data_IF_102417502547
#
_entry.id   IF_102417502547
#
_cell.length_a   1.000
_cell.length_b   1.000
_cell.length_c   1.000
_cell.angle_alpha   90.00
_cell.angle_beta   90.00
_cell.angle_gamma   90.00
#
_symmetry.space_group_name_H-M   'P 1'
#
loop_
_entity.id
_entity.type
_entity.pdbx_description
1 polymer ?
#
# COMPACT_ATOMS: atom_id res chain seq x y z
N UNK A 1 62.30 -17.28 -51.38
CA UNK A 1 63.41 -18.24 -50.36
C UNK A 1 63.05 -16.96 -49.38
N UNK A 2 63.61 -17.86 -48.44
CA UNK A 2 63.79 -17.74 -46.10
C UNK A 2 62.71 -16.44 -45.97
N UNK A 3 61.61 -16.89 -45.07
CA UNK A 3 61.84 -17.66 -43.50
C UNK A 3 62.54 -16.68 -42.82
N UNK A 4 61.60 -16.24 -41.57
CA UNK A 4 62.58 -16.42 -40.69
C UNK A 4 61.06 -16.35 -39.23
N UNK A 5 60.76 -17.37 -38.49
CA UNK A 5 59.75 -17.41 -37.82
C UNK A 5 60.68 -17.07 -35.93
N UNK A 6 59.87 -15.75 -35.40
CA UNK A 6 60.60 -15.39 -34.24
C UNK A 6 58.83 -15.63 -33.11
N UNK A 7 59.47 -17.13 -32.84
CA UNK A 7 58.73 -17.67 -31.34
C UNK A 7 58.88 -16.19 -29.91
N UNK A 8 58.10 -15.83 -29.61
CA UNK A 8 58.48 -15.07 -28.30
C UNK A 8 57.56 -15.91 -27.03
N UNK A 9 58.83 -16.34 -26.47
CA UNK A 9 58.31 -16.91 -24.52
C UNK A 9 57.55 -16.78 -24.22
N UNK A 10 56.57 -17.63 -23.29
CA UNK A 10 55.86 -17.29 -22.06
C UNK A 10 56.65 -17.46 -20.76
N UNK A 11 56.08 -16.32 -19.95
CA UNK A 11 56.92 -16.08 -18.95
C UNK A 11 56.02 -16.45 -17.88
N UNK A 12 55.86 -17.79 -17.03
CA UNK A 12 54.81 -17.83 -15.75
C UNK A 12 55.18 -16.82 -15.21
N UNK A 13 54.52 -16.26 -14.03
CA UNK A 13 54.70 -15.64 -12.67
C UNK A 13 53.61 -16.88 -11.74
N UNK A 14 53.66 -17.54 -11.08
CA UNK A 14 52.74 -18.50 -10.30
C UNK A 14 52.87 -17.40 -8.83
N UNK A 15 51.66 -16.96 -8.33
CA UNK A 15 51.70 -16.34 -7.14
C UNK A 15 50.35 -16.39 -6.50
N UNK A 16 50.78 -17.47 -5.42
CA UNK A 16 49.83 -17.65 -4.36
C UNK A 16 48.58 -17.61 -4.15
N UNK A 17 47.56 -18.56 -3.68
CA UNK A 17 46.44 -19.34 -3.11
C UNK A 17 46.52 -18.39 -1.94
N UNK A 18 45.20 -17.62 -1.96
CA UNK A 18 44.93 -16.93 -0.96
C UNK A 18 43.28 -17.15 -1.29
N UNK A 19 42.69 -17.84 0.36
CA UNK A 19 41.33 -18.69 0.31
C UNK A 19 40.36 -17.42 0.30
N UNK A 20 40.20 -17.92 -1.25
CA UNK A 20 38.88 -17.24 -1.70
C UNK A 20 37.04 -17.65 -0.91
N UNK A 21 37.00 -16.86 0.26
CA UNK A 21 36.28 -17.24 0.81
C UNK A 21 34.57 -17.45 -0.57
N UNK A 22 34.50 -18.58 -1.04
CA UNK A 22 33.04 -19.06 -2.02
C UNK A 22 32.33 -18.37 -0.57
N UNK A 23 31.55 -17.59 -1.01
CA UNK A 23 30.18 -16.93 -0.43
C UNK A 23 29.43 -17.52 -0.68
N UNK A 24 29.28 -18.97 -0.35
CA UNK A 24 28.10 -19.53 -1.06
C UNK A 24 27.04 -18.79 -0.60
N UNK A 25 26.27 -18.03 -1.29
CA UNK A 25 24.92 -17.34 -0.72
C UNK A 25 23.95 -18.30 -1.62
N UNK A 26 23.73 -19.52 -0.59
CA UNK A 26 22.76 -20.00 -0.25
C UNK A 26 21.80 -19.62 -0.44
N UNK A 27 21.28 -19.14 -1.60
CA UNK A 27 20.01 -18.30 -1.92
C UNK A 27 18.87 -18.72 -1.16
N UNK A 28 18.60 -18.90 -0.06
CA UNK A 28 17.39 -18.98 0.86
C UNK A 28 16.28 -18.36 -0.07
N UNK A 29 15.90 -18.36 -0.88
CA UNK A 29 14.72 -17.83 -1.33
C UNK A 29 13.19 -18.35 -0.54
N UNK A 30 13.34 -17.76 0.77
CA UNK A 30 12.13 -18.58 1.50
C UNK A 30 11.14 -18.11 0.65
N UNK A 31 9.78 -18.55 0.62
CA UNK A 31 8.72 -18.28 0.46
C UNK A 31 7.86 -17.06 0.68
N UNK A 32 8.60 -16.00 0.99
CA UNK A 32 8.32 -14.70 1.56
C UNK A 32 8.75 -13.88 0.23
N UNK A 33 9.97 -13.39 -0.33
CA UNK A 33 10.71 -12.88 -0.64
C UNK A 33 9.54 -11.68 -1.93
N UNK A 34 9.69 -10.36 -2.03
CA UNK A 34 9.01 -10.26 -2.76
C UNK A 34 9.66 -10.03 -4.60
N UNK A 35 8.99 -10.50 -5.53
CA UNK A 35 9.88 -10.46 -6.94
C UNK A 35 8.83 -9.31 -7.74
N UNK A 36 9.87 -8.34 -7.67
CA UNK A 36 9.51 -7.18 -8.80
C UNK A 36 9.23 -7.53 -10.08
N UNK A 37 9.96 -8.59 -10.77
CA UNK A 37 9.63 -9.42 -12.46
C UNK A 37 8.20 -9.75 -12.31
N UNK A 38 7.48 -9.97 -11.28
CA UNK A 38 5.90 -10.03 -11.92
C UNK A 38 4.81 -8.95 -11.30
N UNK A 39 5.58 -8.26 -11.77
CA UNK A 39 4.61 -6.35 -11.48
C UNK A 39 4.28 -6.04 -12.96
N UNK A 40 3.22 -6.08 -13.50
CA UNK A 40 2.99 -5.19 -14.39
C UNK A 40 2.50 -3.97 -14.29
N UNK A 41 3.09 -2.86 -14.79
CA UNK A 41 1.99 -1.33 -14.69
C UNK A 41 1.25 -1.48 -15.50
N UNK A 42 -0.15 -1.33 -14.95
CA UNK A 42 -1.40 -0.39 -15.82
C UNK A 42 -1.77 0.73 -15.91
N UNK A 43 -1.14 1.65 -15.35
CA UNK A 43 -1.17 3.02 -15.28
C UNK A 43 -0.77 3.68 -14.97
N UNK A 44 -0.17 4.94 -15.35
CA UNK A 44 0.60 5.83 -14.64
C UNK A 44 -0.33 7.35 -14.34
N UNK A 45 -2.30 7.54 -15.00
CA UNK A 45 -2.95 8.29 -14.24
C UNK A 45 -3.94 7.12 -14.12
N UNK A 46 -4.31 7.05 -12.86
CA UNK A 46 -3.82 7.03 -11.73
C UNK A 46 -2.54 6.11 -11.54
N UNK A 47 -1.50 5.91 -10.93
CA UNK A 47 -0.58 5.20 -10.85
C UNK A 47 -1.30 3.64 -10.49
N UNK A 48 -1.28 2.59 -10.77
CA UNK A 48 -1.89 1.38 -11.08
C UNK A 48 -0.68 0.39 -11.09
N UNK A 49 -0.65 -0.70 -10.75
CA UNK A 49 0.10 -1.63 -10.85
C UNK A 49 -0.35 -2.92 -10.58
N UNK A 50 0.06 -4.10 -11.06
CA UNK A 50 -0.89 -5.37 -10.40
C UNK A 50 0.67 -6.40 -10.21
N UNK A 51 0.68 -7.26 -9.10
CA UNK A 51 1.57 -7.76 -9.05
C UNK A 51 1.15 -9.37 -8.95
N UNK A 52 1.56 -10.37 -9.97
CA UNK A 52 1.06 -11.44 -10.28
C UNK A 52 0.84 -12.49 -9.30
N UNK A 53 0.39 -13.46 -9.20
CA UNK A 53 0.27 -14.31 -7.49
C UNK A 53 1.50 -13.47 -6.30
N UNK A 54 1.26 -12.08 -5.94
CA UNK A 54 1.55 -11.58 -4.41
C UNK A 54 1.17 -12.58 -3.54
N UNK A 55 -0.02 -13.19 -3.24
CA UNK A 55 -0.40 -14.18 -2.08
C UNK A 55 -0.16 -15.64 -2.74
N UNK A 56 -0.23 -16.49 -1.87
CA UNK A 56 0.06 -17.83 -2.05
C UNK A 56 -1.34 -18.41 -2.09
N UNK A 57 -1.77 -19.47 -2.62
CA UNK A 57 -3.14 -19.79 -2.62
C UNK A 57 -3.72 -19.84 -0.99
N UNK A 58 -2.87 -20.44 -0.07
CA UNK A 58 -2.59 -21.27 1.02
C UNK A 58 -2.85 -19.65 1.82
N UNK A 59 -2.17 -18.09 1.67
CA UNK A 59 -2.31 -17.49 2.26
C UNK A 59 -3.62 -16.52 1.85
N UNK A 60 -3.66 -16.59 0.71
CA UNK A 60 -5.52 -16.34 0.58
C UNK A 60 -6.80 -16.69 1.29
N UNK A 61 -6.52 -18.48 1.34
CA UNK A 61 -7.72 -19.33 2.04
C UNK A 61 -7.75 -19.07 3.64
N UNK A 62 -6.24 -18.94 4.49
CA UNK A 62 -6.27 -18.63 5.31
C UNK A 62 -6.99 -17.27 5.91
N UNK A 63 -6.82 -15.92 4.63
CA UNK A 63 -7.48 -14.58 5.46
C UNK A 63 -8.64 -14.86 4.85
N UNK A 64 -9.75 -15.69 4.40
CA UNK A 64 -10.65 -16.23 4.08
C UNK A 64 -11.15 -16.84 5.40
N UNK A 65 -10.60 -18.02 5.90
CA UNK A 65 -10.87 -18.43 7.13
C UNK A 65 -10.73 -17.70 8.29
N UNK A 66 -10.11 -16.77 8.44
CA UNK A 66 -10.10 -15.85 10.07
C UNK A 66 -11.46 -14.48 10.10
N UNK A 67 -12.27 -14.68 8.36
CA UNK A 67 -12.81 -13.51 8.63
C UNK A 67 -14.12 -14.57 8.36
N UNK A 68 -14.63 -15.52 8.09
CA UNK A 68 -15.56 -16.20 7.04
C UNK A 68 -17.10 -15.89 7.90
N UNK A 69 -16.74 -16.39 9.60
CA UNK A 69 -17.52 -16.19 10.50
C UNK A 69 -17.35 -14.74 11.30
N UNK A 70 -16.83 -13.46 10.72
CA UNK A 70 -16.72 -12.40 11.54
C UNK A 70 -17.34 -11.76 10.94
N UNK A 71 -18.23 -11.36 9.67
CA UNK A 71 -18.03 -10.29 8.75
C UNK A 71 -19.56 -9.77 8.83
N UNK A 72 -19.62 -8.62 9.18
CA UNK A 72 -20.19 -7.76 8.89
C UNK A 72 -20.70 -7.03 7.63
N UNK A 73 -22.01 -6.56 7.66
CA UNK A 73 -22.51 -5.28 6.55
C UNK A 73 -20.90 -4.17 6.68
N UNK A 74 -21.02 -3.85 5.45
CA UNK A 74 -19.57 -2.86 5.39
C UNK A 74 -19.82 -1.70 5.32
N UNK A 75 -19.30 -0.53 6.15
CA UNK A 75 -19.42 0.87 6.39
C UNK A 75 -18.59 1.74 5.50
N UNK A 76 -19.29 2.87 5.42
CA UNK A 76 -18.56 4.21 4.49
C UNK A 76 -18.24 5.06 5.61
N UNK A 77 -16.71 6.05 5.41
CA UNK A 77 -16.83 6.89 5.72
C UNK A 77 -17.61 8.36 5.33
N UNK A 78 -18.22 8.64 6.06
CA UNK A 78 -19.46 10.07 5.91
C UNK A 78 -18.38 11.46 5.50
N UNK A 79 -18.71 12.12 4.06
CA UNK A 79 -17.64 12.64 3.66
C UNK A 79 -17.70 14.64 4.41
N UNK A 80 -19.02 14.41 5.45
CA UNK A 80 -19.04 16.03 5.91
C UNK A 80 -18.30 15.23 7.29
N UNK A 81 -19.32 14.35 8.28
CA UNK A 81 -19.46 14.45 9.79
C UNK A 81 -17.74 13.31 9.88
N UNK A 82 -17.35 12.52 8.77
CA UNK A 82 -16.02 11.61 9.01
C UNK A 82 -16.69 9.95 10.10
N UNK A 83 -18.07 10.40 10.19
CA UNK A 83 -18.85 9.58 10.68
C UNK A 83 -18.65 7.52 9.95
N UNK A 84 -18.48 6.76 10.99
CA UNK A 84 -18.59 5.17 9.65
C UNK A 84 -20.80 4.73 9.78
N UNK A 85 -20.77 5.33 8.35
CA UNK A 85 -22.51 4.87 8.12
C UNK A 85 -22.95 3.81 7.07
N UNK A 86 -24.08 2.87 7.06
CA UNK A 86 -24.04 1.79 5.93
C UNK A 86 -24.52 2.84 4.90
N UNK A 87 -24.35 2.54 3.66
CA UNK A 87 -24.39 2.94 2.49
C UNK A 87 -24.93 1.50 1.60
N UNK A 88 -25.65 2.02 0.95
CA UNK A 88 -26.21 1.34 -0.68
C UNK A 88 -25.44 1.76 -1.45
N UNK A 89 -24.50 2.43 -1.27
CA UNK A 89 -23.12 2.87 -2.53
C UNK A 89 -22.28 1.21 -2.67
N UNK A 90 -21.95 0.78 -1.06
CA UNK A 90 -21.31 -0.58 -0.72
C UNK A 90 -22.30 -1.57 -0.13
N UNK A 91 -22.35 -2.34 -0.90
CA UNK A 91 -23.34 -3.51 -0.55
C UNK A 91 -22.76 -4.71 0.08
N UNK A 92 -21.17 -4.76 -0.21
CA UNK A 92 -20.47 -6.03 0.71
C UNK A 92 -20.63 -6.35 1.62
N UNK A 93 -19.99 -7.66 2.42
CA UNK A 93 -19.90 -7.31 4.00
C UNK A 93 -18.14 -7.35 4.33
N UNK A 94 -18.02 -7.31 5.25
CA UNK A 94 -16.22 -6.87 5.63
C UNK A 94 -16.19 -7.06 7.20
N UNK A 95 -14.73 -6.96 7.58
CA UNK A 95 -13.89 -7.11 8.80
C UNK A 95 -12.71 -6.70 8.65
N UNK A 96 -12.18 -6.25 9.65
CA UNK A 96 -10.58 -6.19 9.65
C UNK A 96 -9.96 -6.81 10.47
N UNK A 97 -8.74 -7.43 10.16
CA UNK A 97 -7.88 -8.39 11.17
C UNK A 97 -6.70 -7.19 11.85
N UNK A 98 -6.60 -7.99 13.10
CA UNK A 98 -5.78 -7.00 14.22
C UNK A 98 -4.28 -7.38 13.30
N UNK A 99 -3.71 -6.11 13.33
CA UNK A 99 -2.15 -5.91 12.84
C UNK A 99 -1.49 -7.38 13.42
N UNK A 100 -0.32 -7.47 12.55
CA UNK A 100 0.03 -9.09 13.14
C UNK A 100 -0.72 -9.97 13.46
N UNK A 101 -1.60 -10.12 13.44
CA UNK A 101 -2.46 -11.03 13.87
C UNK A 101 -1.96 -12.21 14.28
N UNK A 102 -1.39 -13.15 13.31
CA UNK A 102 -0.35 -14.37 13.41
C UNK A 102 0.81 -14.14 12.52
N UNK A 103 1.31 -15.17 12.20
CA UNK A 103 2.78 -14.65 11.63
C UNK A 103 2.28 -14.92 9.50
N UNK A 104 1.03 -15.19 9.20
CA UNK A 104 0.53 -15.31 8.25
C UNK A 104 0.58 -13.64 7.83
N UNK A 105 -0.53 -13.15 8.52
CA UNK A 105 -0.39 -11.47 8.12
C UNK A 105 0.28 -11.06 8.17
N UNK A 106 1.51 -10.88 9.44
CA UNK A 106 2.83 -10.66 9.57
C UNK A 106 3.37 -10.38 8.48
N UNK A 107 3.50 -11.86 7.55
CA UNK A 107 4.72 -11.90 6.33
C UNK A 107 3.84 -11.45 5.15
N UNK A 108 2.60 -11.11 4.59
CA UNK A 108 2.13 -10.16 4.06
C UNK A 108 2.01 -8.91 4.33
N UNK A 109 1.87 -8.15 5.87
CA UNK A 109 1.93 -6.67 5.78
C UNK A 109 3.79 -6.36 5.54
N UNK A 110 4.70 -7.22 6.24
CA UNK A 110 5.78 -6.69 5.23
C UNK A 110 6.05 -7.27 4.14
N UNK A 111 5.74 -8.15 3.43
CA UNK A 111 6.04 -7.65 1.76
C UNK A 111 5.19 -6.77 1.15
N UNK A 112 3.90 -5.92 1.40
CA UNK A 112 3.56 -4.82 1.42
C UNK A 112 4.09 -3.85 1.78
N UNK A 113 4.67 -3.41 2.68
CA UNK A 113 5.89 -2.82 3.08
C UNK A 113 6.79 -2.28 1.94
N UNK A 114 7.85 -3.85 1.65
CA UNK A 114 8.98 -4.04 0.83
C UNK A 114 8.53 -3.91 -0.13
N UNK A 115 7.18 -4.07 -1.00
CA UNK A 115 6.51 -3.88 -2.42
C UNK A 115 6.42 -2.16 -2.46
N UNK A 116 5.59 -1.39 -1.36
CA UNK A 116 4.83 -0.01 -2.03
C UNK A 116 6.48 0.81 -1.48
N UNK A 117 7.32 0.19 -0.61
CA UNK A 117 8.11 1.22 -0.38
C UNK A 117 7.89 1.92 0.60
N UNK A 118 6.39 1.64 1.75
CA UNK A 118 5.95 2.15 2.60
C UNK A 118 5.83 2.08 3.93
N UNK A 119 6.15 2.38 4.92
CA UNK A 119 6.80 1.96 6.17
C UNK A 119 5.04 1.00 6.87
N UNK A 120 5.22 0.01 7.26
CA UNK A 120 4.00 -0.62 7.94
C UNK A 120 3.11 0.00 9.05
N UNK A 121 3.96 0.89 9.52
CA UNK A 121 3.39 1.83 10.73
C UNK A 121 2.39 2.73 10.06
N UNK A 122 2.35 2.93 8.70
CA UNK A 122 1.52 4.07 8.04
C UNK A 122 0.14 3.27 7.52
N UNK A 123 0.36 1.85 7.94
CA UNK A 123 -0.96 1.30 7.72
C UNK A 123 -1.73 0.54 8.25
N UNK A 124 -3.18 0.93 7.75
CA UNK A 124 -4.60 0.39 8.48
C UNK A 124 -4.17 -1.07 9.11
N UNK A 125 -5.23 -1.63 9.47
CA UNK A 125 -5.31 -2.83 9.77
C UNK A 125 -5.92 -3.08 8.59
N UNK A 126 -5.80 -5.06 7.66
CA UNK A 126 -6.24 -5.17 6.90
C UNK A 126 -7.47 -5.62 7.00
N UNK A 127 -8.39 -5.03 5.78
CA UNK A 127 -10.16 -5.31 5.73
C UNK A 127 -10.17 -6.67 4.63
N UNK A 128 -10.93 -7.23 5.04
CA UNK A 128 -11.02 -8.22 3.93
C UNK A 128 -13.01 -8.00 4.11
N UNK A 129 -12.91 -8.70 2.91
CA UNK A 129 -14.08 -7.77 2.24
C UNK A 129 -14.99 -9.39 1.35
N UNK A 130 -16.00 -9.15 1.36
CA UNK A 130 -17.18 -10.50 0.72
C UNK A 130 -17.86 -10.08 0.12
N UNK A 131 -18.20 -10.11 -1.56
CA UNK A 131 -18.77 -9.24 -2.19
C UNK A 131 -19.78 -10.97 -2.89
N UNK A 132 -21.55 -11.11 -2.64
CA UNK A 132 -22.25 -12.26 -3.85
C UNK A 132 -22.93 -11.53 -4.48
N UNK A 133 -23.36 -12.16 -5.32
CA UNK A 133 -23.96 -11.80 -6.89
C UNK A 133 -24.72 -10.81 -6.58
N UNK A 134 -24.26 -9.38 -7.17
CA UNK A 134 -24.69 -8.58 -7.49
C UNK A 134 -24.59 -7.73 -6.45
N UNK A 135 -24.06 -7.87 -5.34
CA UNK A 135 -22.87 -6.74 -4.19
C UNK A 135 -21.73 -6.31 -5.60
N UNK A 136 -21.75 -4.79 -5.01
CA UNK A 136 -20.97 -4.08 -5.76
C UNK A 136 -20.18 -2.55 -4.74
N UNK A 137 -19.44 -2.31 -5.11
CA UNK A 137 -19.17 -1.13 -4.39
C UNK A 137 -18.60 0.25 -5.56
N UNK A 138 -19.71 0.94 -5.75
CA UNK A 138 -19.95 2.31 -6.10
C UNK A 138 -18.07 3.11 -6.54
N UNK A 139 -17.86 3.79 -7.46
CA UNK A 139 -16.72 4.73 -7.61
C UNK A 139 -16.51 5.46 -7.00
N UNK A 140 -15.69 5.46 -5.98
CA UNK A 140 -14.99 6.49 -4.28
C UNK A 140 -13.41 6.78 -4.76
N UNK A 141 -13.36 7.33 -3.57
CA UNK A 141 -11.85 8.02 -3.66
C UNK A 141 -11.27 6.95 -2.00
N UNK A 142 -10.09 6.73 -1.90
CA UNK A 142 -9.87 6.55 -0.53
C UNK A 142 -9.11 7.62 -0.39
N UNK A 143 -9.02 8.19 -0.67
CA UNK A 143 -8.30 9.43 0.42
C UNK A 143 -9.36 10.08 1.03
N UNK A 144 -9.51 10.84 2.00
CA UNK A 144 -10.06 11.05 2.96
C UNK A 144 -11.00 12.42 2.45
N UNK A 145 -12.26 13.46 2.72
CA UNK A 145 -12.42 14.93 2.10
C UNK A 145 -12.51 15.34 3.61
N UNK A 146 -12.81 14.50 4.94
CA UNK A 146 -12.91 15.47 5.99
C UNK A 146 -11.87 15.13 6.83
N UNK A 147 -11.86 16.49 7.71
CA UNK A 147 -10.65 16.49 8.29
C UNK A 147 -10.37 15.65 9.38
N UNK A 148 -11.32 14.94 10.12
CA UNK A 148 -11.56 13.95 11.64
C UNK A 148 -10.24 12.68 11.09
N UNK A 149 -10.63 12.22 9.55
CA UNK A 149 -10.00 10.85 9.25
C UNK A 149 -8.51 11.21 8.91
N UNK A 150 -8.34 12.43 8.50
CA UNK A 150 -7.37 12.58 8.15
C UNK A 150 -6.20 13.44 9.51
N UNK A 151 -6.70 13.28 10.61
CA UNK A 151 -5.73 13.69 12.04
C UNK A 151 -5.26 12.24 11.63
N UNK A 152 -5.94 11.24 11.52
CA UNK A 152 -4.96 10.12 11.96
C UNK A 152 -3.58 9.75 10.60
N UNK A 153 -2.84 9.87 11.00
CA UNK A 153 -1.80 9.55 9.29
C UNK A 153 -1.92 10.27 8.43
N UNK A 154 -3.37 11.65 8.57
CA UNK A 154 -3.09 11.84 7.21
C UNK A 154 -4.33 11.42 6.07
N UNK A 155 -4.20 12.01 4.88
CA UNK A 155 -4.95 11.38 3.74
C UNK A 155 -4.52 9.43 3.71
N UNK A 156 -4.74 8.62 2.71
CA UNK A 156 -3.98 7.23 2.49
C UNK A 156 -3.79 7.92 1.01
N UNK A 157 -2.31 7.22 0.87
CA UNK A 157 -1.32 7.53 -0.30
C UNK A 157 -1.81 6.68 -0.85
N UNK A 158 -1.75 5.16 -0.83
CA UNK A 158 -2.05 3.98 -1.56
C UNK A 158 -2.47 3.09 -0.96
N UNK A 159 -3.46 2.40 -1.71
CA UNK A 159 -4.14 1.16 -1.64
C UNK A 159 -3.61 -0.31 -1.83
N UNK A 160 -3.34 -1.11 -1.43
CA UNK A 160 -2.99 -2.52 -2.09
C UNK A 160 -4.34 -3.21 -1.85
N UNK A 161 -4.66 -3.53 -2.77
CA UNK A 161 -6.70 -4.50 -3.39
C UNK A 161 -5.66 -5.94 -3.66
N UNK A 162 -5.73 -7.14 -2.57
CA UNK A 162 -5.34 -8.50 -2.19
C UNK A 162 -6.57 -8.91 -2.69
N UNK A 163 -6.75 -9.95 -4.02
CA UNK A 163 -7.91 -10.57 -4.58
C UNK A 163 -7.89 -12.43 -4.19
N UNK A 164 -8.83 -12.82 -2.95
CA UNK A 164 -8.31 -13.33 -2.65
C UNK A 164 -9.37 -14.76 -2.78
N UNK A 165 -10.32 -14.79 -3.90
CA UNK A 165 -11.10 -15.39 -5.01
C UNK A 165 -10.61 -15.26 -6.71
N UNK A 166 -11.17 -16.46 -7.53
CA UNK A 166 -11.00 -15.97 -8.50
C UNK A 166 -12.69 -15.94 -8.45
N UNK A 167 -13.21 -15.07 -9.90
CA UNK A 167 -14.58 -14.55 -9.72
C UNK A 167 -14.76 -15.22 -11.61
N UNK A 168 -15.69 -15.59 -11.37
CA UNK A 168 -16.43 -16.00 -13.02
C UNK A 168 -16.60 -15.49 -13.50
N UNK A 169 -17.39 -13.89 -13.64
CA UNK A 169 -17.87 -13.09 -14.58
C UNK A 169 -18.22 -11.67 -13.17
N UNK A 170 -17.91 -11.00 -14.02
CA UNK A 170 -18.09 -9.11 -12.81
C UNK A 170 -17.05 -8.88 -11.86
N UNK A 171 -17.46 -8.60 -10.72
CA UNK A 171 -16.47 -8.40 -9.43
C UNK A 171 -14.96 -7.62 -9.81
N UNK A 172 -15.18 -6.76 -11.48
CA UNK A 172 -13.42 -6.69 -11.48
C UNK A 172 -13.33 -5.11 -10.73
N UNK A 173 -12.48 -4.60 -10.70
CA UNK A 173 -12.05 -3.85 -9.73
C UNK A 173 -11.69 -2.68 -11.33
N UNK A 174 -12.18 -1.16 -11.24
CA UNK A 174 -12.45 -0.36 -12.43
C UNK A 174 -11.87 1.23 -12.09
N UNK A 175 -11.18 1.40 -12.36
CA UNK A 175 -10.83 2.91 -12.52
C UNK A 175 -11.39 4.03 -14.19
N UNK A 176 -12.98 4.57 -13.68
CA UNK A 176 -13.61 5.13 -14.91
C UNK A 176 -12.85 6.45 -15.30
N UNK A 177 -11.98 7.13 -14.67
CA UNK A 177 -11.48 8.18 -14.69
C UNK A 177 -9.76 7.77 -15.69
N UNK A 178 -9.27 6.72 -15.33
CA UNK A 178 -7.77 6.66 -16.00
C UNK A 178 -7.53 6.93 -17.36
N UNK A 179 -6.52 7.45 -17.40
CA UNK A 179 -6.18 7.55 -18.94
C UNK A 179 -5.76 6.74 -19.70
N UNK A 180 -6.15 6.48 -21.06
CA UNK A 180 -6.25 5.68 -21.84
C UNK A 180 -7.30 4.36 -21.68
N UNK A 181 -8.05 4.65 -20.62
CA UNK A 181 -9.46 3.74 -20.47
C UNK A 181 -9.92 2.62 -21.61
N UNK A 182 -10.06 3.72 -22.75
CA UNK A 182 -10.65 2.89 -23.75
C UNK A 182 -9.65 2.41 -25.05
N UNK A 183 -8.25 2.42 -24.61
CA UNK A 183 -7.38 0.92 -25.32
C UNK A 183 -7.28 -0.16 -24.61
N UNK A 184 -7.49 -0.17 -23.63
CA UNK A 184 -7.80 -1.47 -22.91
C UNK A 184 -8.18 -2.63 -23.81
N UNK A 185 -7.85 -3.50 -24.10
CA UNK A 185 -8.82 -4.37 -25.20
C UNK A 185 -10.16 -5.21 -24.15
N UNK A 186 -10.80 -5.42 -24.43
CA UNK A 186 -11.86 -6.10 -23.53
C UNK A 186 -13.02 -6.70 -24.77
N UNK A 187 -12.58 -8.10 -24.34
CA UNK A 187 -13.99 -9.08 -25.08
C UNK A 187 -14.88 -9.74 -24.58
N UNK A 188 -15.53 -10.48 -24.45
CA UNK A 188 -16.95 -10.80 -24.17
C UNK A 188 -17.03 -10.88 -22.57
N UNK A 189 -16.15 -11.24 -21.97
CA UNK A 189 -15.45 -11.47 -20.63
C UNK A 189 -15.45 -11.08 -19.72
N UNK A 190 -15.60 -9.72 -19.87
CA UNK A 190 -16.00 -8.17 -19.27
C UNK A 190 -16.86 -7.93 -19.21
N UNK A 191 -17.62 -7.38 -17.98
CA UNK A 191 -18.58 -7.05 -17.42
C UNK A 191 -18.84 -5.63 -18.04
N UNK A 192 -20.10 -5.26 -18.63
CA UNK A 192 -20.42 -3.70 -18.84
C UNK A 192 -20.00 -2.85 -18.05
N UNK A 193 -20.26 -2.80 -16.70
CA UNK A 193 -19.66 -2.14 -15.78
C UNK A 193 -18.37 -1.82 -16.18
N UNK A 194 -17.27 -2.64 -16.29
CA UNK A 194 -15.89 -2.91 -16.76
C UNK A 194 -15.59 -1.78 -17.90
N UNK A 195 -16.31 -1.69 -19.21
CA UNK A 195 -16.29 -1.36 -20.10
C UNK A 195 -16.03 0.26 -20.45
N UNK A 196 -16.60 0.95 -19.04
CA UNK A 196 -16.49 2.65 -19.04
C UNK A 196 -15.36 2.89 -18.31
N UNK A 197 -14.00 2.19 -18.03
CA UNK A 197 -13.24 1.94 -17.56
C UNK A 197 -12.08 1.88 -17.74
N UNK A 198 -10.41 1.91 -17.17
CA UNK A 198 -9.38 1.00 -17.01
C UNK A 198 -10.21 0.13 -15.76
N UNK A 199 -10.13 -1.24 -16.20
CA UNK A 199 -10.27 -2.89 -15.22
C UNK A 199 -9.80 -3.68 -14.87
N UNK A 200 -9.72 -4.15 -13.77
CA UNK A 200 -8.58 -4.85 -13.40
C UNK A 200 -9.90 -6.68 -12.85
N UNK A 201 -9.70 -7.35 -13.41
CA UNK A 201 -10.04 -9.17 -13.26
C UNK A 201 -9.38 -8.98 -11.78
N UNK A 202 -10.49 -9.75 -11.15
CA UNK A 202 -9.78 -10.75 -9.82
C UNK A 202 -9.19 -12.28 -9.88
N UNK A 203 -8.75 -11.95 -9.90
CA UNK A 203 -7.32 -13.65 -10.19
C UNK A 203 -7.14 -13.84 -8.63
N UNK A 204 -7.57 -14.67 -8.12
CA UNK A 204 -6.70 -15.37 -6.67
C UNK A 204 -5.37 -15.16 -6.61
N UNK A 205 -4.51 -14.49 -5.73
CA UNK A 205 -3.03 -14.71 -5.39
C UNK A 205 -3.03 -13.12 -5.46
N UNK A 206 -3.75 -12.44 -6.75
CA UNK A 206 -3.31 -11.09 -7.27
C UNK A 206 -3.64 -10.23 -6.87
N UNK A 207 -2.34 -9.00 -7.06
CA UNK A 207 -2.37 -7.86 -5.81
C UNK A 207 -2.97 -6.83 -6.78
N UNK A 208 -3.52 -5.42 -6.35
CA UNK A 208 -3.59 -4.28 -7.70
C UNK A 208 -2.87 -3.33 -6.10
N UNK A 209 -2.13 -2.83 -6.69
CA UNK A 209 -1.43 -1.75 -6.02
C UNK A 209 -1.76 -0.53 -6.49
N UNK A 210 -2.69 0.73 -6.25
CA UNK A 210 -2.83 2.00 -6.45
C UNK A 210 -2.69 2.88 -5.90
N UNK A 211 -1.81 4.33 -5.91
CA UNK A 211 -1.86 5.45 -5.41
C UNK A 211 -3.23 6.57 -5.39
N UNK A 212 -3.82 6.86 -4.50
CA UNK A 212 -4.83 8.00 -4.19
C UNK A 212 -4.24 9.29 -4.35
N UNK A 213 -2.93 9.88 -4.04
CA UNK A 213 -2.38 10.90 -4.23
C UNK A 213 -1.05 10.45 -5.03
N UNK A 214 -0.63 12.59 -5.67
CA UNK A 214 -0.01 12.52 -6.45
C UNK A 214 1.18 12.68 -5.87
N UNK A 215 2.74 12.18 -6.43
CA UNK A 215 3.98 12.57 -5.93
C UNK A 215 4.10 13.25 -5.23
N UNK A 216 3.76 14.81 -5.34
CA UNK A 216 3.88 16.08 -4.64
C UNK A 216 2.55 16.21 -3.36
N UNK A 217 2.03 14.48 -2.94
CA UNK A 217 0.63 14.44 -2.11
C UNK A 217 -0.30 14.95 -1.77
N UNK A 218 -0.84 16.16 -3.42
CA UNK A 218 -2.11 16.12 -4.15
C UNK A 218 -2.62 14.95 -3.72
N UNK A 219 -4.70 14.89 -3.81
CA UNK A 219 -5.28 14.32 -4.45
C UNK A 219 -4.92 14.01 -5.44
N UNK A 220 -5.16 12.91 -6.21
CA UNK A 220 -5.34 12.59 -7.67
C UNK A 220 -6.76 11.72 -8.40
N UNK A 221 -7.67 12.85 -8.54
CA UNK A 221 -8.75 12.81 -9.15
C UNK A 221 -9.00 11.79 -10.12
N UNK A 222 -8.25 11.07 -10.69
CA UNK A 222 -8.04 9.72 -12.10
C UNK A 222 -7.72 8.72 -10.91
N UNK A 223 -7.88 8.75 -9.32
CA UNK A 223 -7.67 7.51 -8.34
C UNK A 223 -9.22 7.05 -8.30
N UNK A 224 -10.09 8.09 -8.62
CA UNK A 224 -11.71 6.92 -8.57
C UNK A 224 -11.64 5.61 -9.01
N UNK A 225 -12.35 5.07 -8.02
CA UNK A 225 -12.06 3.59 -8.45
C UNK A 225 -13.35 2.98 -7.63
N UNK A 226 -13.63 1.87 -8.16
CA UNK A 226 -15.19 0.75 -7.48
C UNK A 226 -14.90 -0.33 -8.25
N UNK A 227 -15.63 -1.17 -7.26
CA UNK A 227 -15.84 -2.76 -7.12
C UNK A 227 -17.38 -2.93 -8.59
N UNK A 228 -16.98 -3.24 -9.29
CA UNK A 228 -18.05 -3.58 -10.75
C UNK A 228 -19.35 -5.41 -9.48
N UNK A 229 -20.37 -5.07 -10.28
CA UNK A 229 -21.26 -5.79 -9.81
C UNK A 229 -20.68 -7.47 -9.97
N UNK A 230 -20.63 -8.18 -8.90
CA UNK A 230 -20.33 -9.77 -9.19
C UNK A 230 -21.88 -10.21 -9.78
N UNK A 231 -21.75 -10.89 -10.75
CA UNK A 231 -22.50 -11.49 -11.64
C UNK A 231 -22.30 -12.74 -11.72
N UNK A 232 -21.40 -13.59 -11.54
CA UNK A 232 -21.30 -15.30 -11.45
C UNK A 232 -19.73 -15.69 -10.44
N UNK A 233 -20.28 -16.61 -9.38
CA UNK A 233 -19.28 -16.79 -8.50
C UNK A 233 -18.95 -15.64 -6.94
N UNK A 234 -18.35 -15.28 -6.51
CA UNK A 234 -17.95 -14.48 -5.11
C UNK A 234 -16.95 -14.12 -5.30
N UNK A 235 -16.65 -12.49 -4.98
CA UNK A 235 -15.24 -12.02 -5.12
C UNK A 235 -15.05 -12.22 -3.32
N UNK A 236 -14.00 -12.51 -3.35
CA UNK A 236 -12.85 -12.21 -1.43
C UNK A 236 -12.10 -11.31 -2.02
N UNK A 237 -11.94 -9.98 -1.06
CA UNK A 237 -10.97 -9.37 -1.36
C UNK A 237 -10.40 -8.92 0.17
N UNK A 238 -8.78 -8.44 0.24
CA UNK A 238 -8.28 -7.78 1.03
C UNK A 238 -7.81 -6.90 0.77
N UNK A 239 -8.17 -5.46 1.33
CA UNK A 239 -7.31 -3.92 1.50
C UNK A 239 -6.58 -3.86 2.43
N UNK A 240 -5.46 -3.44 2.17
CA UNK A 240 -4.54 -2.43 2.72
C UNK A 240 -4.10 -1.31 2.44
N UNK A 241 -5.16 -0.11 3.52
CA UNK A 241 -4.87 1.32 3.23
C UNK A 241 -3.67 1.61 4.06
N UNK A 242 -2.90 2.59 3.30
CA UNK A 242 -1.58 3.11 4.30
C UNK A 242 -1.53 4.86 3.73
N UNK A 243 -1.25 5.12 4.91
CA UNK A 243 -1.21 6.92 5.03
C UNK A 243 0.07 7.51 4.44
N UNK A 244 0.13 9.09 4.46
CA UNK A 244 1.14 9.49 4.67
C UNK A 244 1.92 9.74 5.79
N UNK A 245 1.49 9.50 6.96
CA UNK A 245 2.34 9.37 8.00
C UNK A 245 1.48 8.36 8.97
N UNK A 246 2.68 7.90 10.04
CA UNK A 246 1.97 6.64 11.08
C UNK A 246 0.91 7.02 11.55
N UNK A 247 -0.10 5.52 11.34
CA UNK A 247 -1.62 5.35 11.58
C UNK A 247 -1.44 4.92 13.10
N UNK A 248 -0.25 4.53 13.78
CA UNK A 248 -0.61 3.90 15.22
C UNK A 248 0.17 4.76 15.90
N UNK A 249 0.63 5.89 15.96
CA UNK A 249 0.05 7.01 16.92
C UNK A 249 -0.69 7.61 16.99
N UNK A 250 -1.07 7.85 17.99
CA UNK A 250 -2.09 9.04 18.40
C UNK A 250 -1.55 10.28 18.19
N UNK A 251 -2.52 10.93 17.28
CA UNK A 251 -2.86 12.50 16.95
C UNK A 251 -3.31 12.77 18.62
N UNK A 252 -1.85 13.07 18.80
CA UNK A 252 -2.64 13.84 20.55
C UNK A 252 -3.90 14.73 20.21
N UNK A 253 -5.30 14.44 20.52
CA UNK A 253 -5.89 15.81 20.46
C UNK A 253 -5.48 16.84 21.15
N UNK A 254 -5.55 17.67 20.73
CA UNK A 254 -5.01 19.04 21.22
C UNK A 254 -6.17 19.36 22.05
N UNK A 255 -5.77 19.03 22.70
CA UNK A 255 -6.66 19.18 24.56
C UNK A 255 -6.23 18.73 25.70
N UNK A 256 -5.52 20.19 26.71
CA UNK A 256 -5.00 19.80 27.69
C UNK A 256 -3.14 19.29 28.08
N UNK A 257 -2.66 20.41 27.69
CA UNK A 257 -1.23 20.63 28.17
C UNK A 257 -0.98 21.86 27.15
N UNK A 258 -0.31 23.06 27.66
CA UNK A 258 0.07 24.12 26.91
C UNK A 258 0.96 24.07 25.39
N UNK A 259 1.31 22.62 24.74
CA UNK A 259 1.53 22.60 23.76
C UNK A 259 2.80 22.54 23.82
N UNK A 260 3.33 21.99 25.11
CA UNK A 260 5.03 21.92 25.24
C UNK A 260 6.05 20.39 25.54
N UNK A 261 5.56 19.57 24.42
CA UNK A 261 6.23 18.40 24.53
C UNK A 261 6.62 18.11 23.17
N UNK A 262 7.64 17.19 23.49
CA UNK A 262 8.44 16.65 22.06
C UNK A 262 7.33 15.23 21.79
N UNK A 263 7.03 14.65 20.53
CA UNK A 263 6.18 14.15 20.27
C UNK A 263 6.34 13.31 20.03
N UNK A 264 8.50 13.27 19.77
CA UNK A 264 9.47 11.76 18.73
C UNK A 264 10.68 12.19 20.08
N UNK A 265 10.65 10.70 20.40
CA UNK A 265 11.97 10.54 21.22
C UNK A 265 13.44 10.46 20.50
N UNK A 266 13.17 10.99 19.16
CA UNK A 266 14.25 11.71 18.81
C UNK A 266 14.50 13.40 18.55
N UNK A 267 13.43 14.20 19.04
CA UNK A 267 12.94 15.45 19.19
C UNK A 267 14.39 16.37 19.76
N UNK A 268 15.60 15.36 20.76
CA UNK A 268 16.45 16.10 21.68
C UNK A 268 17.31 15.74 20.52
N UNK A 269 17.65 15.09 19.85
CA UNK A 269 18.78 14.69 19.01
C UNK A 269 18.61 15.75 17.56
N UNK A 270 17.54 15.74 17.26
CA UNK A 270 17.16 16.50 16.21
C UNK A 270 17.74 17.99 16.04
N UNK A 271 16.97 18.27 17.46
CA UNK A 271 17.45 19.63 17.76
C UNK A 271 18.92 19.56 17.98
N UNK A 272 19.39 19.16 18.69
CA UNK A 272 20.96 18.88 19.01
C UNK A 272 22.11 19.34 17.43
N UNK A 273 21.27 18.70 16.41
CA UNK A 273 22.03 18.81 15.42
C UNK A 273 21.07 19.99 14.44
N UNK A 274 20.43 20.76 14.50
CA UNK A 274 20.46 22.52 14.00
C UNK A 274 18.70 21.98 13.63
N UNK A 275 17.66 21.00 13.43
CA UNK A 275 16.56 20.73 12.85
C UNK A 275 15.77 22.14 13.24
N UNK A 276 15.49 22.55 14.32
CA UNK A 276 14.52 23.97 14.84
C UNK A 276 15.04 24.75 13.91
N UNK A 277 16.05 25.18 13.58
CA UNK A 277 15.91 26.07 12.23
C UNK A 277 15.81 25.40 10.21
N UNK A 278 16.35 24.54 10.92
CA UNK A 278 16.53 23.87 9.25
C UNK A 278 14.80 23.49 8.93
N UNK A 279 14.18 22.57 9.57
CA UNK A 279 12.84 22.51 9.54
C UNK A 279 11.99 23.21 10.46
N UNK A 280 11.88 24.31 10.41
CA UNK A 280 10.91 25.01 11.52
C UNK A 280 9.15 24.68 11.67
N UNK A 281 9.03 24.25 11.02
CA UNK A 281 7.62 23.56 11.10
C UNK A 281 7.05 22.88 11.10
N UNK A 282 7.74 21.58 10.98
CA UNK A 282 7.79 20.46 12.01
C UNK A 282 8.12 20.57 13.44
N UNK A 283 9.40 21.02 13.62
CA UNK A 283 10.26 21.08 14.75
C UNK A 283 9.56 22.35 15.39
N UNK A 284 9.05 23.20 15.38
CA UNK A 284 8.69 24.71 16.07
C UNK A 284 7.06 24.40 15.97
N UNK A 285 6.60 24.66 14.77
CA UNK A 285 5.28 24.86 14.07
C UNK A 285 5.30 26.37 13.73
N UNK A 286 3.86 26.55 12.96
CA UNK A 286 3.46 27.67 12.95
C UNK A 286 2.51 28.26 13.86
N UNK A 287 2.15 29.90 13.25
CA UNK A 287 1.29 30.55 13.87
C UNK A 287 0.18 30.18 14.30
N UNK A 288 -0.64 28.79 13.34
CA UNK A 288 -1.86 28.03 13.39
C UNK A 288 -1.71 26.57 13.85
N UNK A 289 -0.11 26.14 13.84
CA UNK A 289 -0.36 24.87 14.44
C UNK A 289 0.82 24.93 14.94
N UNK A 290 1.27 24.03 16.26
CA UNK A 290 2.11 24.04 16.81
C UNK A 290 2.91 22.93 16.27
N UNK A 291 4.17 23.07 16.24
CA UNK A 291 5.06 22.13 15.88
C UNK A 291 5.76 20.71 17.24
N UNK A 292 6.21 19.59 16.39
CA UNK A 292 5.99 18.45 17.26
C UNK A 292 7.05 18.41 18.29
N UNK A 293 8.43 19.30 17.87
CA UNK A 293 9.37 19.07 18.79
C UNK A 293 9.72 20.41 19.61
N UNK A 294 8.56 20.88 20.52
CA UNK A 294 9.00 22.25 20.51
C UNK A 294 9.67 22.46 22.23
N UNK A 295 9.59 21.46 22.70
CA UNK A 295 9.80 21.43 23.87
C UNK A 295 11.50 21.16 23.64
N UNK A 296 11.97 20.50 23.23
CA UNK A 296 13.48 20.48 22.42
C UNK A 296 14.02 21.66 21.56
N UNK A 297 13.25 22.46 21.44
CA UNK A 297 13.38 23.62 20.29
C UNK A 297 13.62 24.68 21.23
N UNK A 298 13.21 24.59 22.83
CA UNK A 298 13.08 25.43 23.71
C UNK A 298 12.15 26.65 23.40
N UNK A 299 11.02 26.31 22.36
CA UNK A 299 10.04 27.47 22.14
C UNK A 299 9.02 28.00 23.15
N UNK A 300 9.09 26.63 23.96
CA UNK A 300 8.31 26.80 25.29
C UNK A 300 8.94 26.25 26.37
N UNK A 301 8.59 26.63 27.76
CA UNK A 301 8.74 26.21 28.89
C UNK A 301 7.30 25.51 29.60
N UNK A 302 7.69 24.61 30.43
CA UNK A 302 6.18 24.23 31.40
C UNK A 302 6.68 25.07 32.74
#
# INVERSE_FOLDING_TARGET
MAFHRHLFLAAAVALLLGDGLVCATASSRGAGAFDPSRVVQLSWRPRAFLHKGFLTDAECDHLIALAKDKLEKSMVADNESGKSVQSEVRTSSGMFLEKKQDEVVTRIEERIAAWTFLPPENGESIQILHYQNGEKYEPHYDYFHDKNNQALGGHRIATVLMYLSNVEKGGETIFPNAEGKMLQPKDDTWSECARNGYAVKPVKGDALLFFSLHPDATTDSDSLHGSCPVIEGQKWSATKWIHVRSFDLPVKQTGSSDGCDDDNVLCPQWAAVGECAKNPNYMVGTKEAPGFCRKSCKVCAE
#
